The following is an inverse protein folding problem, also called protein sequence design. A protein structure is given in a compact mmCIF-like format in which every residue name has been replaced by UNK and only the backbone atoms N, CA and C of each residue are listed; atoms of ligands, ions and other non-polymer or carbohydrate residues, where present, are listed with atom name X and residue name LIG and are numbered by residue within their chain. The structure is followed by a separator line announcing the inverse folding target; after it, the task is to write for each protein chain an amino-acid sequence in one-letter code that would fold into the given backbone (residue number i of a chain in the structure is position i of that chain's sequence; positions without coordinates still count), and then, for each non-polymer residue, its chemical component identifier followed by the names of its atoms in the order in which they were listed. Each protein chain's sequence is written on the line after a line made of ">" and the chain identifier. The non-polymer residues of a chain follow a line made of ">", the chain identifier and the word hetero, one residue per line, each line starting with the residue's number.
data_IF_090127797991
#
_entry.id   IF_090127797991
#
_cell.length_a   1.000
_cell.length_b   1.000
_cell.length_c   1.000
_cell.angle_alpha   90.00
_cell.angle_beta   90.00
_cell.angle_gamma   90.00
#
_symmetry.space_group_name_H-M   'P 1'
#
loop_
_entity.id
_entity.type
_entity.pdbx_description
1 polymer ?
#
# COMPACT_ATOMS: atom_id res chain seq x y z
N UNK A 1 4.92 25.14 -49.57
CA UNK A 1 4.94 24.30 -49.08
C UNK A 1 5.04 25.00 -47.47
N UNK A 2 3.98 24.81 -46.34
CA UNK A 2 3.43 25.44 -45.35
C UNK A 2 4.09 24.86 -43.96
N UNK A 3 4.28 25.29 -43.54
CA UNK A 3 4.70 25.10 -42.07
C UNK A 3 3.99 24.85 -41.15
N UNK A 4 4.06 23.53 -40.44
CA UNK A 4 2.97 22.45 -39.42
C UNK A 4 3.04 23.93 -38.50
N UNK A 5 1.98 24.39 -38.27
CA UNK A 5 1.88 24.61 -36.52
C UNK A 5 2.07 23.93 -35.43
N UNK A 6 2.27 23.06 -35.29
CA UNK A 6 2.58 22.26 -34.05
C UNK A 6 3.80 21.30 -33.73
N UNK A 7 4.37 21.60 -34.99
CA UNK A 7 5.78 20.67 -35.02
C UNK A 7 6.95 21.80 -35.71
N UNK A 8 6.29 22.53 -36.68
CA UNK A 8 7.43 23.70 -37.38
C UNK A 8 7.98 23.00 -38.79
N UNK A 9 7.54 21.62 -38.34
CA UNK A 9 8.29 21.08 -40.04
C UNK A 9 7.63 21.52 -41.09
N UNK A 10 8.74 21.64 -42.45
CA UNK A 10 7.84 21.54 -44.25
C UNK A 10 7.23 20.87 -44.57
N UNK A 11 5.71 20.87 -44.81
CA UNK A 11 4.80 20.18 -45.24
C UNK A 11 3.98 20.70 -46.41
N UNK A 12 3.47 19.55 -47.63
CA UNK A 12 3.22 20.08 -48.83
C UNK A 12 1.59 21.07 -48.48
N UNK A 13 1.38 22.23 -49.42
CA UNK A 13 0.39 22.72 -49.15
C UNK A 13 -0.93 22.45 -49.19
N UNK A 14 -0.98 21.31 -49.47
CA UNK A 14 -2.44 20.44 -49.95
C UNK A 14 -2.63 18.88 -48.89
N UNK A 15 -1.49 18.78 -47.99
CA UNK A 15 -1.34 17.84 -46.53
C UNK A 15 -2.31 17.98 -45.96
N UNK A 16 -3.38 17.02 -45.60
CA UNK A 16 -4.54 17.22 -44.78
C UNK A 16 -3.87 16.69 -43.33
N UNK A 17 -2.59 16.40 -43.18
CA UNK A 17 -1.72 15.61 -42.18
C UNK A 17 -0.36 15.69 -42.33
N UNK A 18 0.15 16.48 -41.08
CA UNK A 18 1.51 16.44 -41.14
C UNK A 18 2.35 15.12 -41.27
N UNK A 19 3.17 14.71 -42.21
CA UNK A 19 3.74 13.27 -42.16
C UNK A 19 4.88 13.53 -41.01
N UNK A 20 5.31 14.27 -40.26
CA UNK A 20 6.37 14.30 -39.26
C UNK A 20 5.97 13.80 -37.92
N UNK A 21 4.78 14.36 -37.77
CA UNK A 21 3.98 14.85 -35.85
C UNK A 21 2.77 13.95 -36.08
N UNK A 22 1.91 13.76 -37.22
CA UNK A 22 0.65 13.06 -37.51
C UNK A 22 -0.51 14.18 -37.25
N UNK A 23 -0.55 15.11 -36.85
CA UNK A 23 -1.43 16.41 -36.80
C UNK A 23 -2.13 16.88 -37.75
N UNK A 24 -3.52 16.65 -37.87
CA UNK A 24 -4.45 17.67 -39.43
C UNK A 24 -4.05 18.65 -39.47
N UNK A 25 -4.19 19.29 -40.41
CA UNK A 25 -4.06 20.39 -41.29
C UNK A 25 -5.10 20.91 -41.27
N UNK A 26 -5.87 21.93 -41.35
CA UNK A 26 -6.78 22.31 -41.88
C UNK A 26 -6.42 22.71 -43.56
N UNK A 27 -7.24 22.26 -44.48
CA UNK A 27 -7.64 22.34 -45.76
C UNK A 27 -8.86 23.77 -45.65
N UNK A 28 -8.28 25.02 -45.90
CA UNK A 28 -9.60 25.94 -45.69
C UNK A 28 -10.40 25.97 -47.27
N UNK A 29 -11.19 26.12 -47.36
CA UNK A 29 -12.08 27.09 -47.92
C UNK A 29 -14.27 27.34 -47.39
N UNK A 30 -13.81 28.85 -46.90
CA UNK A 30 -14.66 29.66 -47.24
C UNK A 30 -14.59 31.36 -45.86
N UNK A 31 -14.90 31.83 -46.30
CA UNK A 31 -14.56 33.31 -46.15
C UNK A 31 -14.83 34.48 -45.00
N UNK A 32 -14.45 35.12 -44.43
CA UNK A 32 -15.25 36.10 -43.09
C UNK A 32 -16.04 37.13 -43.53
N UNK A 33 -16.36 38.52 -42.97
CA UNK A 33 -15.82 39.17 -41.73
C UNK A 33 -16.60 40.03 -40.64
N UNK A 34 -15.99 39.98 -39.28
CA UNK A 34 -15.82 41.58 -39.04
C UNK A 34 -17.15 41.88 -38.60
N UNK A 35 -17.28 42.41 -36.86
CA UNK A 35 -16.85 43.48 -36.03
C UNK A 35 -17.18 43.71 -34.46
N UNK A 36 -16.73 43.91 -33.70
CA UNK A 36 -16.58 44.98 -32.22
C UNK A 36 -17.88 45.10 -31.70
N UNK A 37 -16.87 45.45 -30.42
CA UNK A 37 -18.10 45.99 -29.40
C UNK A 37 -19.48 45.32 -28.71
N UNK A 38 -19.07 44.97 -27.06
CA UNK A 38 -19.38 45.86 -25.93
C UNK A 38 -20.91 45.93 -25.73
N UNK A 39 -21.76 45.96 -24.87
CA UNK A 39 -22.09 46.73 -23.84
C UNK A 39 -23.18 45.63 -23.05
N UNK A 40 -23.14 44.51 -21.74
CA UNK A 40 -23.24 44.79 -20.60
C UNK A 40 -25.13 44.38 -20.33
N UNK A 41 -24.84 43.77 -18.83
CA UNK A 41 -25.94 43.01 -17.78
C UNK A 41 -27.20 41.88 -18.44
N UNK A 42 -26.88 41.03 -17.33
CA UNK A 42 -27.53 40.79 -16.31
C UNK A 42 -28.63 40.43 -16.37
N UNK A 43 -29.38 38.96 -16.17
CA UNK A 43 -29.31 37.90 -14.92
C UNK A 43 -30.07 36.90 -15.45
N UNK A 44 -29.96 35.59 -15.05
CA UNK A 44 -30.00 34.71 -14.25
C UNK A 44 -29.44 33.70 -14.58
N UNK A 45 -29.25 33.48 -12.84
CA UNK A 45 -28.40 32.64 -12.06
C UNK A 45 -28.59 30.71 -12.14
N UNK A 46 -27.70 30.18 -11.99
CA UNK A 46 -27.68 28.84 -11.22
C UNK A 46 -27.48 27.95 -12.62
N UNK A 47 -27.01 27.53 -13.45
CA UNK A 47 -26.35 26.17 -13.75
C UNK A 47 -24.85 25.96 -14.06
N UNK A 48 -24.08 26.37 -13.24
CA UNK A 48 -22.49 25.97 -12.84
C UNK A 48 -22.11 26.11 -10.82
N UNK A 49 -22.68 24.89 -10.46
CA UNK A 49 -21.52 24.12 -9.86
C UNK A 49 -22.47 22.76 -10.07
N UNK A 50 -21.87 21.84 -10.83
CA UNK A 50 -21.42 20.41 -10.91
C UNK A 50 -20.50 20.36 -11.64
N UNK A 51 -19.53 20.44 -11.29
CA UNK A 51 -17.94 19.87 -12.00
C UNK A 51 -18.53 18.77 -10.54
N UNK A 52 -19.27 17.67 -11.11
CA UNK A 52 -18.34 16.55 -10.44
C UNK A 52 -17.31 16.16 -10.84
N UNK A 53 -16.60 15.95 -9.92
CA UNK A 53 -15.21 15.23 -9.59
C UNK A 53 -15.35 13.84 -9.84
N UNK A 54 -16.32 13.27 -11.21
CA UNK A 54 -16.15 12.23 -11.69
C UNK A 54 -14.80 11.45 -12.29
N UNK A 55 -14.10 11.38 -10.93
CA UNK A 55 -12.69 10.49 -11.65
C UNK A 55 -12.70 9.26 -12.40
N UNK A 56 -13.02 9.93 -14.06
CA UNK A 56 -13.18 9.07 -15.12
C UNK A 56 -12.29 8.01 -15.23
N UNK A 57 -12.77 6.72 -14.44
CA UNK A 57 -12.04 5.67 -14.79
C UNK A 57 -11.72 5.17 -15.92
N UNK A 58 -10.75 5.07 -16.32
CA UNK A 58 -10.07 4.85 -17.58
C UNK A 58 -9.82 3.26 -17.46
N UNK A 59 -10.37 2.36 -18.17
CA UNK A 59 -10.61 1.26 -17.92
C UNK A 59 -9.64 0.34 -18.16
N UNK A 60 -8.76 1.01 -18.95
CA UNK A 60 -7.39 0.78 -20.23
C UNK A 60 -6.36 0.71 -19.24
N UNK A 61 -6.09 2.33 -18.89
CA UNK A 61 -5.41 2.55 -17.68
C UNK A 61 -5.31 1.53 -16.56
N UNK A 62 -6.50 0.94 -15.62
CA UNK A 62 -6.64 0.29 -14.87
C UNK A 62 -6.55 -1.44 -14.76
N UNK A 63 -6.74 -1.68 -16.45
CA UNK A 63 -6.15 -2.87 -16.23
C UNK A 63 -4.92 -3.32 -17.04
N UNK A 64 -4.32 -2.31 -17.86
CA UNK A 64 -2.83 -1.78 -17.66
C UNK A 64 -2.07 -1.95 -16.31
N UNK A 65 -2.23 -1.07 -15.43
CA UNK A 65 -1.89 -0.81 -13.99
C UNK A 65 -2.13 -2.39 -13.60
N UNK A 66 -2.89 -3.15 -13.63
CA UNK A 66 -3.17 -3.77 -12.40
C UNK A 66 -2.28 -5.38 -13.03
N UNK A 67 -1.96 -5.34 -14.39
CA UNK A 67 -1.40 -6.18 -14.92
C UNK A 67 0.16 -6.01 -14.80
N UNK A 68 0.60 -4.85 -14.88
CA UNK A 68 1.61 -4.50 -14.55
C UNK A 68 2.42 -4.80 -12.94
N UNK A 69 1.29 -4.58 -11.78
CA UNK A 69 1.60 -4.63 -10.89
C UNK A 69 1.56 -6.13 -10.57
N UNK A 70 0.63 -6.95 -11.15
CA UNK A 70 0.39 -8.43 -11.08
C UNK A 70 1.82 -8.99 -11.72
N UNK A 71 2.54 -8.42 -12.32
CA UNK A 71 3.97 -9.32 -13.13
C UNK A 71 5.04 -8.71 -12.10
N UNK A 72 5.10 -7.57 -11.70
CA UNK A 72 6.04 -7.28 -10.25
C UNK A 72 5.63 -7.96 -9.33
N UNK A 73 4.54 -8.37 -8.90
CA UNK A 73 4.30 -9.08 -7.82
C UNK A 73 5.01 -10.57 -8.26
N UNK A 74 4.22 -11.18 -9.25
CA UNK A 74 4.73 -12.58 -9.40
C UNK A 74 6.56 -12.15 -9.51
N UNK A 75 6.92 -11.41 -10.20
CA UNK A 75 8.76 -11.27 -10.21
C UNK A 75 9.16 -11.79 -8.91
N UNK A 76 8.45 -10.42 -7.70
CA UNK A 76 8.91 -10.79 -6.39
C UNK A 76 8.80 -11.75 -5.82
N UNK A 77 7.83 -13.09 -5.64
CA UNK A 77 7.60 -14.19 -5.35
C UNK A 77 8.91 -15.14 -5.61
N UNK A 78 8.91 -14.97 -7.02
CA UNK A 78 10.31 -15.81 -7.49
C UNK A 78 11.23 -15.41 -7.78
N UNK A 79 11.80 -14.22 -7.18
CA UNK A 79 13.41 -13.39 -7.04
C UNK A 79 13.01 -13.12 -6.29
N UNK A 80 13.07 -12.71 -4.95
CA UNK A 80 12.80 -11.40 -4.07
C UNK A 80 13.99 -10.49 -4.25
N UNK A 81 14.92 -11.12 -3.94
CA UNK A 81 16.19 -9.75 -4.31
C UNK A 81 16.34 -9.44 -5.74
N UNK A 82 15.42 -9.61 -6.47
CA UNK A 82 16.29 -8.99 -8.04
C UNK A 82 15.19 -8.33 -8.11
N UNK A 83 15.46 -7.02 -7.78
CA UNK A 83 14.60 -6.18 -7.85
C UNK A 83 14.48 -5.24 -9.27
N UNK A 84 13.69 -5.62 -10.48
CA UNK A 84 13.78 -4.59 -11.61
C UNK A 84 12.68 -3.43 -11.37
N UNK A 85 13.80 -2.25 -12.05
CA UNK A 85 13.41 -1.11 -11.87
C UNK A 85 12.62 -0.42 -12.96
N UNK A 86 12.10 -1.47 -13.87
CA UNK A 86 10.80 -0.79 -15.00
C UNK A 86 9.38 -0.95 -13.69
N UNK A 87 8.98 -0.76 -12.85
CA UNK A 87 7.13 -0.97 -12.49
C UNK A 87 6.58 0.50 -11.65
N UNK A 88 5.80 0.28 -11.52
CA UNK A 88 5.15 1.52 -10.76
C UNK A 88 5.41 2.10 -9.98
N UNK A 89 5.47 3.04 -9.35
CA UNK A 89 6.13 3.81 -8.30
C UNK A 89 5.63 3.58 -6.92
N UNK A 90 4.24 3.39 -7.39
CA UNK A 90 3.21 2.87 -5.71
C UNK A 90 3.10 1.01 -5.86
N UNK A 91 3.44 0.72 -6.23
CA UNK A 91 3.71 -1.14 -6.50
C UNK A 91 3.97 -1.52 -4.79
N UNK A 92 5.11 -0.96 -3.86
CA UNK A 92 5.29 -0.93 -3.07
C UNK A 92 4.51 -1.22 -1.73
N UNK A 93 4.19 0.44 -2.24
CA UNK A 93 3.30 0.96 -0.75
C UNK A 93 1.40 0.11 -1.23
N UNK A 94 1.90 -0.31 -2.25
CA UNK A 94 -0.06 -1.23 -2.39
C UNK A 94 0.43 -2.10 -1.73
N UNK A 95 1.45 -3.14 -2.01
CA UNK A 95 1.91 -4.56 -1.23
C UNK A 95 1.86 -4.25 0.12
N UNK A 96 2.45 -3.40 0.72
CA UNK A 96 2.57 -2.53 2.06
C UNK A 96 1.07 -2.87 2.79
N UNK A 97 0.02 -2.21 2.03
CA UNK A 97 -1.22 -1.94 2.41
C UNK A 97 -1.93 -3.02 2.39
N UNK A 98 -1.63 -3.77 1.36
CA UNK A 98 -2.28 -5.38 1.14
C UNK A 98 -2.22 -6.32 2.40
N UNK A 99 -0.69 -6.15 2.65
CA UNK A 99 0.01 -7.01 3.54
C UNK A 99 -1.11 -6.91 4.79
N UNK A 100 -0.61 -5.02 5.00
CA UNK A 100 -1.07 -4.78 6.53
C UNK A 100 -2.77 -5.01 7.15
N UNK A 101 -3.34 -4.95 5.49
CA UNK A 101 -4.85 -5.26 5.87
C UNK A 101 -5.50 -6.41 5.94
N UNK A 102 -4.83 -7.87 4.96
CA UNK A 102 -5.14 -8.81 5.12
C UNK A 102 -4.78 -9.19 6.91
N UNK A 103 -3.69 -8.97 7.18
CA UNK A 103 -3.14 -9.18 8.22
C UNK A 103 -4.10 -8.63 9.50
N UNK A 104 -4.39 -7.58 9.48
CA UNK A 104 -5.66 -6.70 10.17
C UNK A 104 -6.88 -7.68 10.24
N UNK A 105 -7.19 -7.88 9.24
CA UNK A 105 -8.28 -8.85 8.68
C UNK A 105 -8.25 -10.13 9.24
N UNK A 106 -7.17 -10.94 9.48
CA UNK A 106 -7.02 -12.29 9.56
C UNK A 106 -6.70 -11.90 11.65
N UNK A 107 -6.62 -11.19 11.97
CA UNK A 107 -6.54 -11.03 13.14
C UNK A 107 -7.95 -10.37 13.98
N UNK A 108 -8.93 -9.69 13.35
CA UNK A 108 -10.37 -9.33 13.71
C UNK A 108 -10.71 -10.76 13.69
N UNK A 109 -10.53 -11.41 12.55
CA UNK A 109 -11.37 -13.07 12.82
C UNK A 109 -11.03 -13.61 13.61
N UNK A 110 -9.81 -14.11 14.38
CA UNK A 110 -9.07 -14.81 15.12
C UNK A 110 -9.44 -14.12 16.55
N UNK A 111 -9.69 -12.70 17.24
CA UNK A 111 -10.30 -12.33 17.97
C UNK A 111 -11.92 -12.25 18.13
N UNK A 112 -12.42 -12.30 17.16
CA UNK A 112 -14.08 -12.84 17.40
C UNK A 112 -13.74 -13.98 17.79
N UNK A 113 -13.50 -15.05 17.05
CA UNK A 113 -13.09 -16.04 16.90
C UNK A 113 -13.39 -16.89 18.56
N UNK A 114 -12.04 -16.35 19.21
CA UNK A 114 -11.84 -16.62 20.22
C UNK A 114 -12.71 -16.15 21.51
N UNK A 115 -13.48 -14.78 21.55
CA UNK A 115 -14.54 -13.81 22.19
C UNK A 115 -16.12 -14.77 22.24
N UNK A 116 -16.22 -15.34 21.23
CA UNK A 116 -17.39 -15.94 20.52
C UNK A 116 -17.62 -17.71 21.43
N UNK A 117 -15.73 -18.08 21.16
CA UNK A 117 -15.77 -19.86 21.84
C UNK A 117 -15.98 -19.01 23.41
N UNK A 118 -14.72 -18.64 23.83
CA UNK A 118 -15.21 -18.06 25.62
C UNK A 118 -16.44 -18.07 25.81
N UNK A 119 -17.45 -16.94 25.42
CA UNK A 119 -18.82 -16.51 25.24
C UNK A 119 -19.54 -18.47 25.85
N UNK A 120 -19.77 -18.62 24.43
CA UNK A 120 -20.31 -20.09 24.49
C UNK A 120 -19.85 -20.84 25.71
N UNK A 121 -18.63 -21.08 25.54
CA UNK A 121 -18.66 -22.10 27.37
C UNK A 121 -18.86 -21.63 28.43
N UNK A 122 -18.39 -19.73 28.22
CA UNK A 122 -19.11 -19.27 29.92
C UNK A 122 -20.90 -19.43 29.67
N UNK A 123 -21.11 -19.48 28.49
CA UNK A 123 -22.95 -19.43 28.75
C UNK A 123 -23.57 -20.61 29.45
N UNK A 124 -22.22 -21.67 29.18
CA UNK A 124 -23.06 -23.43 29.05
C UNK A 124 -22.21 -23.56 30.68
N UNK A 125 -21.49 -23.23 30.64
CA UNK A 125 -20.95 -22.96 32.22
C UNK A 125 -21.98 -22.31 33.27
N UNK A 126 -22.35 -21.22 32.86
CA UNK A 126 -22.56 -20.63 34.14
C UNK A 126 -24.13 -19.65 33.57
N UNK A 127 -25.09 -20.04 32.67
CA UNK A 127 -26.50 -19.60 32.33
C UNK A 127 -25.82 -18.24 32.05
N UNK A 128 -25.17 -17.68 31.73
CA UNK A 128 -24.83 -16.24 31.24
C UNK A 128 -24.52 -15.81 30.00
N UNK A 129 -23.68 -14.68 29.78
CA UNK A 129 -23.39 -14.10 28.37
C UNK A 129 -22.54 -13.01 28.73
N UNK A 130 -21.39 -12.44 28.08
CA UNK A 130 -20.60 -11.69 28.05
C UNK A 130 -21.19 -10.16 26.66
N UNK A 131 -22.28 -10.52 26.46
CA UNK A 131 -22.84 -9.58 25.55
C UNK A 131 -22.48 -9.56 24.07
N UNK A 132 -23.14 -8.80 23.58
CA UNK A 132 -22.71 -8.82 21.94
C UNK A 132 -20.97 -8.44 21.72
N UNK A 133 -20.37 -9.08 20.59
CA UNK A 133 -18.83 -9.06 20.34
C UNK A 133 -18.65 -7.58 20.05
N UNK A 134 -17.55 -7.14 20.91
CA UNK A 134 -17.15 -5.75 20.43
C UNK A 134 -15.81 -5.84 19.65
N UNK A 135 -15.59 -7.22 19.13
CA UNK A 135 -14.53 -6.94 17.95
C UNK A 135 -15.56 -6.64 16.47
N UNK A 136 -15.13 -6.01 16.25
CA UNK A 136 -15.77 -5.28 15.04
C UNK A 136 -14.65 -4.51 14.06
N UNK A 137 -14.73 -3.57 13.19
CA UNK A 137 -14.02 -2.90 12.36
C UNK A 137 -13.02 -2.12 12.83
N UNK A 138 -13.23 -1.81 14.50
CA UNK A 138 -12.22 -0.94 14.90
C UNK A 138 -10.75 -1.68 15.30
N UNK A 139 -11.15 -3.04 15.73
CA UNK A 139 -10.14 -3.81 15.30
C UNK A 139 -8.88 -4.02 14.14
N UNK A 140 -9.65 -4.16 13.25
CA UNK A 140 -9.18 -4.37 11.52
C UNK A 140 -8.30 -3.23 11.67
N UNK A 141 -9.08 -1.75 12.10
CA UNK A 141 -8.07 -0.43 11.46
C UNK A 141 -7.12 -0.10 12.18
N UNK A 142 -7.36 -0.68 13.20
CA UNK A 142 -6.48 -0.45 14.88
C UNK A 142 -4.81 -1.31 13.93
N UNK A 143 -5.21 -2.40 13.87
CA UNK A 143 -4.18 -3.12 14.06
C UNK A 143 -3.06 -3.44 11.48
N UNK A 144 -4.30 -2.78 11.30
CA UNK A 144 -3.92 -2.24 9.50
C UNK A 144 -3.36 -1.18 9.58
N UNK A 145 -3.97 0.16 10.59
CA UNK A 145 -2.91 1.33 10.53
C UNK A 145 -1.12 1.12 11.35
N UNK A 146 -1.40 0.57 13.00
CA UNK A 146 -0.35 0.10 13.74
C UNK A 146 0.86 -0.70 12.58
N UNK A 147 0.46 -1.55 11.84
CA UNK A 147 0.85 -2.55 10.51
C UNK A 147 1.90 -1.65 9.65
N UNK A 148 0.77 -1.00 8.82
CA UNK A 148 1.07 -0.02 8.09
C UNK A 148 2.18 0.91 8.30
N UNK A 149 1.90 2.04 9.31
CA UNK A 149 2.64 2.84 9.66
C UNK A 149 3.59 2.81 10.31
N UNK A 150 4.01 1.53 10.86
CA UNK A 150 5.34 0.53 11.18
C UNK A 150 6.42 0.20 10.26
N UNK A 151 6.04 -0.48 9.13
CA UNK A 151 6.45 -0.88 7.96
C UNK A 151 6.57 0.29 7.24
N UNK A 152 5.92 1.59 6.81
CA UNK A 152 7.11 3.00 6.46
C UNK A 152 7.80 3.66 7.23
N UNK A 153 7.38 3.16 9.00
CA UNK A 153 8.57 4.26 9.90
C UNK A 153 9.78 3.23 9.93
N UNK A 154 10.03 1.77 9.76
CA UNK A 154 10.90 0.96 9.65
C UNK A 154 11.80 1.04 8.37
N UNK A 155 10.99 1.23 7.45
CA UNK A 155 11.74 1.24 5.83
C UNK A 155 12.20 2.62 5.84
N UNK A 156 11.70 4.12 6.83
CA UNK A 156 12.19 5.27 6.37
C UNK A 156 13.23 5.41 7.41
N UNK A 157 13.62 4.37 8.47
CA UNK A 157 14.74 4.55 9.19
C UNK A 157 15.73 3.64 8.68
N UNK A 158 15.64 2.62 8.05
CA UNK A 158 16.36 1.86 6.72
C UNK A 158 16.75 3.04 5.84
N UNK A 159 15.91 4.04 5.20
CA UNK A 159 16.25 4.49 4.07
C UNK A 159 17.36 5.96 4.57
N UNK A 160 16.90 6.35 6.06
CA UNK A 160 17.76 7.46 6.39
C UNK A 160 19.17 7.05 6.86
N UNK A 161 18.96 5.79 7.35
CA UNK A 161 20.85 5.26 7.61
C UNK A 161 21.34 4.81 6.08
N UNK A 162 21.11 4.35 5.11
CA UNK A 162 21.55 4.60 4.14
C UNK A 162 22.02 5.81 3.38
N UNK A 163 21.03 7.07 3.81
CA UNK A 163 21.29 8.28 2.84
C UNK A 163 22.33 9.03 3.71
N UNK A 164 22.17 8.45 5.61
CA UNK A 164 23.52 9.41 6.18
C UNK A 164 24.98 8.45 5.85
N UNK A 165 24.77 7.19 5.50
CA UNK A 165 26.26 6.72 5.84
C UNK A 165 26.78 6.32 4.50
N UNK A 166 26.35 6.69 3.63
CA UNK A 166 26.61 6.44 1.79
C UNK A 166 26.01 7.78 0.77
N UNK A 167 27.43 7.89 -0.08
CA UNK A 167 26.86 9.12 -1.08
C UNK A 167 25.84 8.71 -2.06
N UNK A 168 25.31 8.00 -2.34
CA UNK A 168 24.50 7.38 -3.69
C UNK A 168 23.28 7.71 -3.01
N UNK A 169 22.39 8.93 -3.57
CA UNK A 169 21.12 8.74 -3.18
C UNK A 169 20.29 8.37 -3.89
N UNK A 170 18.95 7.67 -3.14
CA UNK A 170 18.07 7.18 -4.31
C UNK A 170 16.60 7.54 -4.12
N UNK A 171 15.64 7.70 -4.75
CA UNK A 171 14.48 7.95 -4.57
C UNK A 171 13.80 7.30 -3.28
N UNK A 172 13.00 8.04 -1.98
CA UNK A 172 12.32 7.38 -1.28
C UNK A 172 11.43 5.81 -1.67
N UNK A 173 10.61 6.12 -2.65
CA UNK A 173 9.45 5.71 -3.24
C UNK A 173 9.88 4.02 -3.84
N UNK A 174 11.31 4.50 -4.34
CA UNK A 174 12.06 3.62 -5.00
C UNK A 174 12.55 2.11 -4.10
N UNK A 175 13.03 2.59 -2.64
CA UNK A 175 13.70 2.11 -1.42
C UNK A 175 12.65 1.75 -1.14
N UNK A 176 11.35 1.81 -0.73
CA UNK A 176 10.15 1.09 -0.38
C UNK A 176 9.41 0.25 -1.73
N UNK A 177 9.82 0.68 -2.85
CA UNK A 177 9.58 -0.56 -3.58
C UNK A 177 11.04 -2.00 -3.60
N UNK A 178 11.61 -1.39 -3.14
CA UNK A 178 12.71 -2.53 -3.07
C UNK A 178 12.90 -3.41 -1.95
N UNK A 179 12.17 -2.71 -0.56
CA UNK A 179 11.99 -3.29 0.60
C UNK A 179 10.65 -4.29 0.22
N UNK A 180 9.64 -3.62 -0.51
CA UNK A 180 8.04 -4.30 -0.68
C UNK A 180 8.18 -5.85 -1.56
N UNK A 181 9.14 -5.54 -2.39
CA UNK A 181 9.40 -6.68 -3.41
C UNK A 181 10.16 -7.75 -2.51
N UNK A 182 11.29 -7.31 -1.96
CA UNK A 182 12.05 -8.60 -1.19
C UNK A 182 11.17 -9.01 -0.19
N UNK A 183 9.97 -8.30 0.43
CA UNK A 183 9.18 -9.08 2.08
C UNK A 183 7.94 -9.36 1.27
N UNK A 184 7.68 -9.44 -0.58
CA UNK A 184 6.40 -9.68 -0.98
C UNK A 184 5.96 -10.94 -0.58
N UNK A 185 6.66 -12.58 -0.78
CA UNK A 185 5.98 -13.32 0.31
C UNK A 185 5.25 -13.55 1.44
N UNK A 186 5.52 -12.40 1.95
CA UNK A 186 4.75 -12.20 3.36
C UNK A 186 3.26 -12.10 2.81
N UNK A 187 2.92 -11.64 1.93
CA UNK A 187 1.94 -11.79 1.37
C UNK A 187 0.85 -12.98 0.84
N UNK A 188 1.90 -13.98 0.61
CA UNK A 188 1.21 -15.15 0.69
C UNK A 188 1.08 -16.24 1.85
N UNK A 189 2.11 -16.07 2.90
CA UNK A 189 1.39 -16.48 4.11
C UNK A 189 0.52 -15.98 5.11
N UNK A 190 0.50 -14.82 5.05
CA UNK A 190 -0.57 -13.75 5.34
C UNK A 190 -2.29 -13.99 4.83
N UNK A 191 -2.29 -14.87 3.34
CA UNK A 191 -3.13 -14.88 2.80
C UNK A 191 -3.53 -16.48 3.58
N UNK A 192 -2.46 -17.37 3.54
CA UNK A 192 -2.54 -18.46 3.85
C UNK A 192 -2.99 -18.36 5.73
N UNK A 193 -2.75 -17.39 6.56
CA UNK A 193 -3.01 -17.48 7.80
C UNK A 193 -4.22 -16.92 7.94
N UNK A 194 -4.98 -15.94 6.90
CA UNK A 194 -6.60 -15.59 6.77
C UNK A 194 -7.24 -16.64 6.64
N UNK A 195 -7.06 -17.69 6.06
CA UNK A 195 -7.65 -19.18 5.58
C UNK A 195 -7.77 -19.74 6.94
N UNK A 196 -6.98 -20.10 8.17
CA UNK A 196 -6.62 -20.75 8.59
C UNK A 196 -7.73 -19.75 10.24
N UNK A 197 -7.59 -18.66 9.66
CA UNK A 197 -7.75 -17.70 11.08
C UNK A 197 -9.47 -17.76 10.96
N UNK A 198 -10.18 -18.14 9.96
CA UNK A 198 -11.90 -18.74 9.95
C UNK A 198 -12.33 -19.99 10.88
N UNK A 199 -10.71 -20.85 11.59
CA UNK A 199 -11.41 -21.91 12.27
C UNK A 199 -10.75 -22.13 13.65
N UNK A 200 -10.12 -20.94 13.89
CA UNK A 200 -9.93 -20.48 15.23
C UNK A 200 -10.96 -20.64 16.30
N UNK A 201 -10.07 -21.25 17.44
CA UNK A 201 -11.20 -21.21 19.19
C UNK A 201 -11.00 -22.05 19.93
N UNK A 202 -11.24 -22.45 20.97
CA UNK A 202 -11.46 -23.32 21.97
C UNK A 202 -11.27 -24.77 21.76
N UNK A 203 -11.90 -25.29 20.63
CA UNK A 203 -11.84 -26.70 20.24
C UNK A 203 -10.59 -27.29 19.71
N UNK A 204 -10.07 -28.63 19.96
CA UNK A 204 -8.87 -28.98 19.68
C UNK A 204 -8.20 -28.55 18.63
N UNK A 205 -9.04 -28.80 17.07
CA UNK A 205 -8.50 -27.85 15.78
C UNK A 205 -8.56 -26.75 16.01
N UNK A 206 -9.43 -25.82 16.90
CA UNK A 206 -9.48 -25.00 16.59
C UNK A 206 -8.03 -24.17 17.49
N UNK A 207 -7.56 -24.72 18.16
CA UNK A 207 -6.10 -24.52 19.29
C UNK A 207 -5.27 -24.73 18.38
N UNK A 208 -5.23 -26.04 17.91
CA UNK A 208 -3.82 -26.18 16.65
C UNK A 208 -3.98 -25.55 15.32
N UNK A 209 -4.87 -24.83 14.96
CA UNK A 209 -4.99 -23.67 13.51
C UNK A 209 -4.85 -22.40 14.15
N UNK A 210 -4.46 -22.31 15.58
CA UNK A 210 -3.96 -20.93 15.89
C UNK A 210 -2.60 -21.04 16.21
N UNK A 211 -2.05 -21.92 16.20
CA UNK A 211 -0.63 -22.43 16.45
C UNK A 211 0.14 -22.45 15.44
N UNK A 212 -0.99 -23.15 14.38
CA UNK A 212 -0.08 -22.62 13.04
C UNK A 212 -0.38 -21.27 12.60
N UNK A 213 -1.44 -20.28 12.68
CA UNK A 213 -1.60 -19.24 12.50
C UNK A 213 -0.33 -18.26 13.09
N UNK A 214 -0.26 -18.37 13.97
CA UNK A 214 0.96 -17.59 15.42
C UNK A 214 2.31 -18.10 14.46
N UNK A 215 2.73 -18.94 14.64
CA UNK A 215 3.55 -20.04 13.42
C UNK A 215 3.88 -18.95 12.36
N UNK A 216 3.09 -18.88 11.73
CA UNK A 216 3.34 -18.01 10.43
C UNK A 216 3.35 -16.66 10.32
N UNK A 217 2.80 -16.19 11.12
CA UNK A 217 3.26 -14.59 12.01
C UNK A 217 4.55 -14.53 12.29
N UNK A 218 4.84 -15.31 13.19
CA UNK A 218 6.83 -15.76 13.57
C UNK A 218 7.19 -15.37 12.29
N UNK A 219 6.75 -16.20 11.23
CA UNK A 219 7.44 -16.63 9.82
C UNK A 219 7.72 -15.29 9.44
N UNK A 220 6.12 -14.37 9.15
CA UNK A 220 6.54 -13.12 8.44
C UNK A 220 7.16 -12.08 9.22
N UNK A 221 7.42 -12.11 10.57
CA UNK A 221 7.72 -11.18 10.96
C UNK A 221 9.65 -11.87 10.81
N UNK A 222 10.09 -12.68 11.20
CA UNK A 222 11.63 -13.15 10.18
C UNK A 222 11.68 -12.55 8.82
N UNK A 223 10.89 -12.80 8.40
CA UNK A 223 10.80 -12.38 6.70
C UNK A 223 11.04 -10.61 6.46
N UNK A 224 10.25 -10.09 7.53
CA UNK A 224 10.08 -8.43 7.75
C UNK A 224 11.48 -8.13 7.83
N UNK A 225 12.03 -8.41 9.39
CA UNK A 225 13.21 -8.22 10.28
C UNK A 225 14.22 -8.59 8.84
N UNK A 226 14.77 -9.56 8.26
CA UNK A 226 15.55 -9.82 7.33
C UNK A 226 15.41 -8.57 6.14
N UNK A 227 14.43 -8.67 5.50
CA UNK A 227 13.66 -7.58 4.30
C UNK A 227 14.41 -5.99 4.80
N UNK A 228 14.18 -5.80 5.84
CA UNK A 228 14.52 -4.25 6.12
C UNK A 228 16.15 -4.05 6.37
N UNK A 229 16.40 -5.09 6.96
CA UNK A 229 18.03 -4.84 7.37
C UNK A 229 18.96 -5.59 6.54
N UNK A 230 18.39 -5.84 5.35
CA UNK A 230 19.06 -6.72 4.03
C UNK A 230 19.90 -5.15 3.09
N UNK A 231 19.13 -4.55 2.70
CA UNK A 231 20.25 -3.10 2.06
C UNK A 231 21.20 -2.43 3.48
N UNK A 232 21.15 -2.42 4.58
CA UNK A 232 22.37 -2.30 5.20
C UNK A 232 23.55 -2.91 5.15
N UNK A 233 23.62 -4.24 5.25
CA UNK A 233 24.09 -5.48 4.91
C UNK A 233 24.54 -5.08 3.37
N UNK A 234 24.19 -4.67 2.58
CA UNK A 234 24.80 -4.38 1.14
C UNK A 234 25.61 -3.22 0.96
N UNK A 235 25.63 -2.47 2.06
CA UNK A 235 26.23 -1.07 2.14
C UNK A 235 27.59 -1.33 1.41
N UNK A 236 27.88 -0.40 0.10
CA UNK A 236 29.36 -0.61 -0.24
C UNK A 236 29.89 0.85 0.25
N UNK A 237 30.96 0.10 1.63
CA UNK A 237 32.16 1.33 1.78
C UNK A 237 31.55 2.81 2.29
N UNK A 238 30.63 2.12 3.92
CA UNK A 238 29.76 3.02 4.40
C UNK A 238 30.88 3.69 5.47
N UNK A 239 30.64 5.02 5.85
CA UNK A 239 31.34 5.94 6.52
C UNK A 239 31.47 5.42 8.03
N UNK A 240 30.67 3.90 8.44
CA UNK A 240 30.95 3.45 9.58
C UNK A 240 30.48 1.93 9.93
N UNK A 241 31.00 1.32 9.99
CA UNK A 241 31.12 0.04 9.85
C UNK A 241 29.58 -0.73 10.02
N UNK A 242 29.18 -1.54 9.08
CA UNK A 242 27.98 -2.12 9.01
C UNK A 242 27.15 -2.61 10.19
N UNK A 243 27.76 -3.32 11.21
CA UNK A 243 27.67 -4.05 12.67
C UNK A 243 26.94 -2.96 13.60
N UNK A 244 27.64 -1.59 14.04
CA UNK A 244 27.52 -0.15 14.55
C UNK A 244 25.98 -0.01 13.40
N UNK A 245 25.81 0.67 12.20
CA UNK A 245 24.96 0.63 11.44
C UNK A 245 23.60 -0.20 11.86
N UNK A 246 23.69 -1.77 11.96
CA UNK A 246 22.50 -2.81 12.07
C UNK A 246 22.17 -2.64 13.52
N UNK A 247 22.93 -2.07 14.55
CA UNK A 247 22.71 -1.69 16.14
C UNK A 247 21.73 -0.96 15.94
N UNK A 248 22.12 0.08 15.46
CA UNK A 248 21.35 1.57 15.60
C UNK A 248 19.92 1.43 14.84
N UNK A 249 20.06 1.00 13.56
CA UNK A 249 18.11 0.58 12.83
C UNK A 249 17.39 -0.59 13.54
N UNK A 250 18.37 -1.33 14.52
CA UNK A 250 17.84 -2.35 15.03
C UNK A 250 17.08 -1.73 16.62
N UNK A 251 17.50 -0.89 17.02
CA UNK A 251 17.25 -0.16 18.15
C UNK A 251 16.15 0.27 17.94
N UNK A 252 16.30 1.49 16.87
CA UNK A 252 15.34 2.41 16.45
C UNK A 252 14.14 1.68 15.77
N UNK A 253 13.40 0.29 15.13
CA UNK A 253 12.59 -0.17 14.91
C UNK A 253 12.23 -0.93 16.04
N UNK A 254 13.07 -1.09 16.65
CA UNK A 254 12.57 -1.83 18.13
C UNK A 254 11.19 -0.50 19.02
N UNK A 255 12.12 0.39 18.74
CA UNK A 255 11.09 2.02 19.84
C UNK A 255 9.75 1.94 18.99
N UNK A 256 9.85 1.93 17.17
CA UNK A 256 8.57 1.86 16.11
C UNK A 256 7.79 0.57 16.48
N UNK A 257 8.02 -0.44 16.71
CA UNK A 257 7.34 -1.56 17.23
C UNK A 257 6.31 -1.38 19.17
N UNK A 258 7.28 -0.92 19.33
CA UNK A 258 6.91 -0.76 20.94
C UNK A 258 5.73 0.33 21.11
N UNK A 259 5.74 1.74 20.39
CA UNK A 259 5.00 2.75 19.95
C UNK A 259 3.95 2.06 19.49
N UNK A 260 3.48 1.01 18.23
CA UNK A 260 3.05 0.40 17.78
C UNK A 260 1.86 -1.16 18.35
N UNK A 261 3.03 -1.54 19.67
CA UNK A 261 2.29 -2.45 20.42
C UNK A 261 1.35 -1.58 21.55
N UNK A 262 1.59 -0.63 21.81
CA UNK A 262 1.30 0.32 22.84
C UNK A 262 -0.01 0.77 22.31
N UNK A 263 0.14 1.07 20.94
CA UNK A 263 -1.29 1.75 20.39
C UNK A 263 -2.23 0.79 20.40
N UNK A 264 -1.60 -0.58 19.53
CA UNK A 264 -2.71 -2.06 20.13
C UNK A 264 -3.21 -2.08 21.28
N UNK A 265 -2.57 -2.14 22.08
CA UNK A 265 -2.92 -2.68 23.50
C UNK A 265 -3.56 -1.68 23.93
N UNK A 266 -3.56 -0.30 23.96
CA UNK A 266 -4.50 -0.06 24.29
C UNK A 266 -6.40 0.32 24.04
N UNK A 267 -6.28 0.05 22.91
CA UNK A 267 -7.23 -0.32 21.97
C UNK A 267 -7.64 -1.55 22.78
N UNK A 268 -7.42 -2.57 23.00
CA UNK A 268 -8.10 -4.07 23.84
C UNK A 268 -8.01 -3.83 25.47
N UNK A 269 -7.46 -2.60 25.86
CA UNK A 269 -7.35 -2.80 27.04
C UNK A 269 -9.48 -2.09 27.32
N UNK A 270 -9.57 -0.90 26.39
CA UNK A 270 -10.72 -0.31 26.21
C UNK A 270 -11.80 -0.81 25.76
N UNK A 271 -11.87 -2.57 25.44
CA UNK A 271 -12.61 -3.90 25.38
C UNK A 271 -12.67 -4.18 26.23
N UNK A 272 -11.53 -4.94 27.30
CA UNK A 272 -11.83 -4.80 28.63
C UNK A 272 -12.53 -4.46 29.70
N UNK A 273 -12.30 -3.03 29.63
CA UNK A 273 -13.33 -2.16 30.48
C UNK A 273 -14.83 -2.26 30.29
N UNK A 274 -15.41 -2.70 29.01
CA UNK A 274 -16.72 -2.61 28.35
C UNK A 274 -17.23 -3.79 29.02
N UNK A 275 -16.27 -4.98 30.06
CA UNK A 275 -16.58 -6.40 30.28
C UNK A 275 -17.06 -6.12 31.52
N UNK A 276 -16.28 -5.15 31.97
CA UNK A 276 -16.66 -5.41 33.87
C UNK A 276 -17.35 -4.36 34.12
#
# INVERSE_FOLDING_TARGET
>A
MKKCPNCGSEVAEEAKFCTNCGSKLATGDEVKPKVVASEVQSETASEQAKQEAGVSLDKEKLKASSLSYWSWLVTAWKHPFKVKSETSKWSGLITLGLEGLIFGLSIMIIFRGYYNSANSYYSQAFGGSFGDNPVGLGTLITFFLATFLSALATTGIGYGARELFTPNRTDFLDFVNGIAHRTSPILLLNLIALLFSFTVGFTTSGVLNTMLVLCLFSITLAIWQFGILAPIYELANPKLDRLYILIIVTLLNGFVYGLAYMAVAAHYVSYLQQLF
#
